data_IF_563012910718
#
_entry.id   IF_563012910718
#
_cell.length_a   1.000
_cell.length_b   1.000
_cell.length_c   1.000
_cell.angle_alpha   90.00
_cell.angle_beta   90.00
_cell.angle_gamma   90.00
#
_symmetry.space_group_name_H-M   'P 1'
#
loop_
_entity.id
_entity.type
_entity.pdbx_description
1 polymer ?
#
# COMPACT_ATOMS: atom_id res chain seq x y z
N UNK A 1 -12.15 4.63 -11.75
CA UNK A 1 -10.66 5.67 -11.81
C UNK A 1 -9.52 5.41 -10.75
N UNK A 2 -9.48 4.66 -9.38
CA UNK A 2 -8.20 4.31 -9.24
C UNK A 2 -7.43 2.85 -10.02
N UNK A 3 -8.24 2.14 -10.18
CA UNK A 3 -8.12 0.56 -10.41
C UNK A 3 -7.43 0.72 -11.81
N UNK A 4 -7.56 1.94 -12.51
CA UNK A 4 -6.83 1.76 -14.00
C UNK A 4 -5.88 2.76 -14.23
N UNK A 5 -5.80 3.93 -13.09
CA UNK A 5 -5.30 4.96 -12.96
C UNK A 5 -4.36 5.47 -12.05
N UNK A 6 -3.12 4.70 -11.75
CA UNK A 6 -2.44 4.74 -10.13
C UNK A 6 -1.80 6.17 -10.27
N UNK A 7 -1.39 6.43 -11.15
CA UNK A 7 -0.66 8.23 -11.19
C UNK A 7 -1.68 9.25 -10.96
N UNK A 8 -2.78 8.99 -10.74
CA UNK A 8 -3.96 9.97 -10.03
C UNK A 8 -4.53 9.36 -8.69
N UNK A 9 -4.50 8.27 -8.24
CA UNK A 9 -5.36 7.87 -7.11
C UNK A 9 -5.08 8.65 -5.88
N UNK A 10 -4.03 9.00 -5.97
CA UNK A 10 -3.47 9.74 -4.39
C UNK A 10 -4.83 11.60 -4.61
N UNK A 11 -4.40 11.98 -5.40
CA UNK A 11 -5.18 12.98 -5.54
C UNK A 11 -6.78 12.78 -5.52
N UNK A 12 -7.20 12.02 -6.14
CA UNK A 12 -8.92 11.47 -6.01
C UNK A 12 -9.06 10.86 -4.15
N UNK A 13 -8.23 9.97 -4.03
CA UNK A 13 -8.50 9.81 -2.94
C UNK A 13 -8.34 10.63 -1.87
N UNK A 14 -7.37 12.27 -1.86
CA UNK A 14 -8.00 13.31 -0.81
C UNK A 14 -8.85 14.02 -1.45
N UNK A 15 -9.43 14.03 -2.66
CA UNK A 15 -10.51 15.03 -2.74
C UNK A 15 -11.75 14.18 -2.79
N UNK A 16 -11.72 13.14 -2.76
CA UNK A 16 -13.19 12.07 -2.13
C UNK A 16 -13.45 12.57 -0.52
N UNK A 17 -12.37 12.88 0.24
CA UNK A 17 -12.84 13.39 1.80
C UNK A 17 -13.25 14.43 1.56
N UNK A 18 -13.64 15.65 0.46
CA UNK A 18 -14.27 16.83 0.66
C UNK A 18 -15.66 16.73 0.07
N UNK A 19 -16.46 15.30 -0.29
CA UNK A 19 -17.41 15.28 -1.00
C UNK A 19 -19.20 16.03 -0.32
N UNK A 20 -18.58 15.71 1.30
CA UNK A 20 -19.99 16.39 1.79
C UNK A 20 -19.86 18.08 1.62
N UNK A 21 -18.75 18.60 1.63
CA UNK A 21 -18.79 19.92 2.00
C UNK A 21 -17.63 20.37 0.84
N UNK A 22 -17.57 20.22 -0.45
CA UNK A 22 -16.76 20.66 -1.36
C UNK A 22 -16.96 22.41 -1.23
N UNK A 23 -15.81 23.25 -1.68
CA UNK A 23 -15.41 24.64 -1.81
C UNK A 23 -14.76 24.62 -3.40
N UNK A 24 -14.61 25.98 -3.59
CA UNK A 24 -14.18 26.39 -4.86
C UNK A 24 -12.77 26.13 -5.07
N UNK A 25 -11.92 25.55 -4.41
CA UNK A 25 -10.53 25.13 -4.41
C UNK A 25 -10.73 23.62 -4.32
N UNK A 26 -11.53 23.10 -4.23
CA UNK A 26 -11.67 21.77 -4.11
C UNK A 26 -12.37 21.53 -5.64
N UNK A 27 -13.24 22.56 -5.97
CA UNK A 27 -13.54 22.26 -7.72
C UNK A 27 -12.59 22.75 -8.83
N UNK A 28 -11.80 23.75 -8.14
CA UNK A 28 -10.60 24.20 -9.17
C UNK A 28 -9.43 22.51 -9.21
N UNK A 29 -8.98 21.78 -7.95
CA UNK A 29 -8.66 20.46 -8.01
C UNK A 29 -9.09 19.86 -9.23
N UNK A 30 -10.45 19.23 -8.89
CA UNK A 30 -11.34 18.74 -9.97
C UNK A 30 -10.56 18.65 -11.12
N UNK A 31 -10.97 20.15 -11.46
CA UNK A 31 -11.07 20.15 -13.20
C UNK A 31 -9.41 20.23 -13.32
N UNK A 32 -8.48 20.28 -12.60
CA UNK A 32 -7.00 19.88 -13.22
C UNK A 32 -6.80 18.34 -13.03
N UNK A 33 -7.72 17.57 -12.29
CA UNK A 33 -7.66 16.25 -12.64
C UNK A 33 -8.34 15.78 -14.01
N UNK A 34 -9.49 16.57 -14.48
CA UNK A 34 -9.86 16.33 -15.70
C UNK A 34 -8.91 16.75 -16.85
N UNK A 35 -8.57 18.40 -16.85
CA UNK A 35 -7.52 18.47 -17.96
C UNK A 35 -6.35 17.44 -17.73
N UNK A 36 -5.77 17.01 -16.89
CA UNK A 36 -4.78 16.13 -16.92
C UNK A 36 -4.92 14.79 -17.30
N UNK A 37 -6.20 14.30 -17.18
CA UNK A 37 -6.50 13.01 -17.60
C UNK A 37 -7.04 13.54 -19.48
N UNK A 38 -7.91 14.40 -19.86
CA UNK A 38 -7.86 15.40 -21.23
C UNK A 38 -6.38 14.71 -21.74
N UNK A 39 -5.57 15.13 -21.13
CA UNK A 39 -4.14 15.47 -21.95
C UNK A 39 -3.24 13.92 -21.51
N UNK A 40 -3.73 13.14 -21.13
CA UNK A 40 -2.98 11.55 -21.20
C UNK A 40 -4.18 10.37 -21.19
N UNK A 41 -4.84 11.07 -22.85
CA UNK A 41 -5.96 9.94 -22.79
C UNK A 41 -5.30 8.65 -23.40
N UNK A 42 -4.20 8.42 -23.57
CA UNK A 42 -3.39 7.95 -24.37
C UNK A 42 -2.40 6.96 -23.42
N UNK A 43 -2.45 7.20 -22.08
CA UNK A 43 -1.45 6.46 -21.21
C UNK A 43 -2.42 5.02 -20.91
N UNK A 44 -1.21 4.08 -20.81
CA UNK A 44 -1.62 3.05 -20.48
C UNK A 44 -0.58 2.17 -19.72
N UNK A 45 -1.08 1.03 -18.68
CA UNK A 45 0.27 -0.16 -18.34
C UNK A 45 0.18 -1.07 -19.32
N UNK A 46 1.45 -1.29 -20.00
CA UNK A 46 1.84 -2.13 -20.88
C UNK A 46 2.86 -3.27 -20.11
N UNK A 47 2.59 -4.62 -19.76
CA UNK A 47 2.83 -5.81 -19.13
C UNK A 47 4.18 -6.34 -20.24
N UNK A 48 5.24 -6.09 -20.08
CA UNK A 48 6.06 -6.16 -21.17
C UNK A 48 6.77 -7.31 -20.51
N UNK A 49 6.82 -7.78 -19.19
CA UNK A 49 8.12 -8.91 -18.44
C UNK A 49 7.54 -9.84 -18.07
N UNK A 50 8.72 -10.64 -18.68
CA UNK A 50 8.31 -12.26 -18.34
C UNK A 50 8.72 -12.70 -16.34
N UNK A 51 9.29 -12.02 -15.99
CA UNK A 51 9.60 -12.24 -14.64
C UNK A 51 8.05 -12.69 -13.96
N UNK A 52 7.84 -14.19 -13.13
CA UNK A 52 6.77 -13.90 -11.75
C UNK A 52 7.34 -13.86 -10.96
N UNK A 53 8.00 -12.82 -10.67
CA UNK A 53 8.32 -12.13 -9.34
C UNK A 53 7.32 -11.31 -8.83
N UNK A 54 6.63 -10.97 -7.53
CA UNK A 54 5.26 -10.54 -7.14
C UNK A 54 6.45 -9.96 -5.85
N UNK A 55 6.58 -8.55 -5.98
CA UNK A 55 6.89 -7.93 -4.95
C UNK A 55 6.26 -6.31 -4.48
N UNK A 56 6.04 -6.00 -3.89
CA UNK A 56 5.03 -4.73 -3.28
C UNK A 56 5.85 -3.57 -2.30
N UNK A 57 5.65 -2.43 -2.07
CA UNK A 57 6.11 -1.15 -1.56
C UNK A 57 4.98 -0.70 -0.44
N UNK A 58 5.18 -0.56 0.87
CA UNK A 58 4.36 0.35 1.35
C UNK A 58 4.81 1.20 2.23
N UNK A 59 4.02 2.76 2.03
CA UNK A 59 5.01 3.87 2.65
C UNK A 59 2.95 4.41 3.12
N UNK A 60 3.60 5.22 4.05
CA UNK A 60 2.54 6.17 4.69
C UNK A 60 2.74 7.72 4.56
N UNK A 61 1.99 8.48 4.30
CA UNK A 61 2.08 10.15 4.81
C UNK A 61 1.64 10.37 5.74
N UNK A 62 2.23 10.72 7.15
CA UNK A 62 2.14 10.78 8.54
C UNK A 62 1.15 12.15 8.81
N UNK A 63 -0.27 12.35 9.17
CA UNK A 63 -0.97 13.42 9.47
C UNK A 63 -0.92 14.18 8.33
N UNK A 64 -1.83 13.29 7.35
CA UNK A 64 -1.90 14.41 5.98
C UNK A 64 -3.34 15.22 5.91
N UNK A 65 -3.79 15.45 7.30
CA UNK A 65 -5.04 15.81 7.29
C UNK A 65 -5.12 16.42 8.63
N UNK A 66 -4.78 18.00 8.63
CA UNK A 66 -4.63 18.63 9.92
C UNK A 66 -6.10 18.69 10.80
N UNK A 67 -7.34 18.20 10.14
CA UNK A 67 -8.45 18.64 10.78
C UNK A 67 -8.98 17.20 11.99
N UNK A 68 -8.55 16.23 11.30
CA UNK A 68 -8.41 14.86 11.93
C UNK A 68 -7.52 14.26 12.13
N UNK A 69 -6.01 14.63 12.37
CA UNK A 69 -4.71 14.16 12.35
C UNK A 69 -4.53 12.29 11.63
N UNK A 70 -5.15 12.40 10.61
CA UNK A 70 -5.55 11.02 10.09
C UNK A 70 -4.15 11.22 8.70
N UNK A 71 -3.51 9.76 9.17
CA UNK A 71 -2.42 9.32 8.06
C UNK A 71 -3.25 8.59 6.85
N UNK A 72 -2.39 9.13 5.85
CA UNK A 72 -2.68 7.98 4.30
C UNK A 72 -1.78 6.89 4.00
N UNK A 73 -2.45 5.36 4.25
CA UNK A 73 -1.57 4.33 3.63
C UNK A 73 -1.56 4.32 2.21
N UNK A 74 -0.40 4.25 1.24
CA UNK A 74 0.10 4.21 0.16
C UNK A 74 0.46 2.19 0.15
N UNK A 75 -0.05 1.56 -1.21
CA UNK A 75 0.99 0.80 -1.61
C UNK A 75 0.80 0.39 -2.90
N UNK A 76 2.08 -0.25 -3.68
CA UNK A 76 1.66 -0.74 -5.29
C UNK A 76 2.48 -2.13 -5.24
N UNK A 77 2.34 -2.99 -5.72
CA UNK A 77 2.38 -4.47 -6.00
C UNK A 77 2.48 -4.64 -7.53
N UNK A 78 3.78 -5.36 -7.71
CA UNK A 78 4.40 -4.98 -8.72
C UNK A 78 4.42 -6.71 -9.50
N UNK A 79 4.34 -6.80 -10.76
CA UNK A 79 4.67 -8.11 -11.49
C UNK A 79 5.42 -7.68 -12.30
N UNK A 80 6.49 -8.61 -12.13
CA UNK A 80 7.92 -8.50 -13.42
C UNK A 80 8.32 -6.82 -13.81
N UNK A 81 7.99 -6.15 -12.61
CA UNK A 81 8.65 -4.48 -12.81
C UNK A 81 6.87 -3.93 -13.05
N UNK A 82 5.94 -4.51 -13.30
CA UNK A 82 4.53 -4.05 -13.70
C UNK A 82 3.90 -3.59 -13.14
N UNK A 83 3.25 -2.55 -12.87
CA UNK A 83 2.61 -2.22 -11.37
C UNK A 83 0.36 -3.34 -11.76
N UNK A 84 0.56 -4.25 -10.76
CA UNK A 84 -0.67 -4.70 -10.98
C UNK A 84 -1.67 -4.15 -9.63
N UNK A 85 -1.55 -3.93 -8.36
CA UNK A 85 -2.08 -3.40 -7.74
C UNK A 85 -1.70 -2.29 -6.97
N UNK A 86 -2.71 -1.08 -6.65
CA UNK A 86 -2.03 0.01 -5.73
C UNK A 86 -3.69 0.72 -4.68
N UNK A 87 -3.01 1.27 -3.96
CA UNK A 87 -4.31 2.13 -3.54
C UNK A 87 -3.42 3.08 -2.70
N UNK A 88 -3.99 4.00 -2.52
CA UNK A 88 -3.79 5.55 -1.66
C UNK A 88 -5.28 5.46 -0.31
N UNK A 89 -5.24 5.39 0.56
CA UNK A 89 -6.04 5.35 1.73
C UNK A 89 -6.18 6.16 2.90
N UNK A 90 -6.96 6.51 3.34
CA UNK A 90 -6.78 7.47 4.85
C UNK A 90 -7.45 6.14 6.02
N UNK A 91 -5.78 6.18 6.64
CA UNK A 91 -6.32 5.51 7.74
C UNK A 91 -7.35 5.76 8.52
N UNK A 92 -8.16 4.47 9.33
CA UNK A 92 -9.56 4.68 9.95
C UNK A 92 -8.73 5.06 11.75
N UNK A 93 -7.64 4.73 11.87
CA UNK A 93 -7.54 4.72 13.17
C UNK A 93 -6.18 5.79 13.08
N UNK A 94 -6.41 6.96 14.56
CA UNK A 94 -5.07 7.67 14.50
C UNK A 94 -4.00 7.18 15.24
N UNK A 95 -3.02 7.55 14.45
CA UNK A 95 -1.67 6.74 15.39
C UNK A 95 -0.79 7.91 16.03
N UNK A 96 -0.11 7.63 16.94
CA UNK A 96 0.95 8.47 17.97
C UNK A 96 2.32 8.75 17.14
N UNK A 97 2.82 8.01 16.93
CA UNK A 97 4.12 8.23 15.62
C UNK A 97 3.66 7.50 14.32
N UNK A 98 4.56 8.27 13.60
CA UNK A 98 5.02 7.39 12.07
C UNK A 98 5.45 6.07 12.13
N UNK A 99 6.03 5.64 13.24
CA UNK A 99 6.04 3.92 13.31
C UNK A 99 4.82 3.36 13.48
N UNK A 100 3.88 3.79 14.12
CA UNK A 100 3.00 3.15 14.09
C UNK A 100 1.78 3.43 12.85
N UNK A 101 1.66 4.42 12.39
CA UNK A 101 1.56 4.86 11.28
C UNK A 101 1.96 3.47 9.99
N UNK A 102 3.05 3.67 9.90
CA UNK A 102 4.43 2.64 8.75
C UNK A 102 3.62 1.07 9.04
N UNK A 103 3.17 0.98 10.01
CA UNK A 103 2.72 -0.63 10.59
C UNK A 103 1.59 -0.41 10.29
N UNK A 104 0.83 0.62 10.19
CA UNK A 104 -0.51 0.21 10.07
C UNK A 104 -0.83 0.14 8.50
N UNK A 105 -0.08 0.78 7.50
CA UNK A 105 0.36 0.73 6.33
C UNK A 105 0.98 -0.74 6.08
N UNK A 106 2.02 -1.00 6.15
CA UNK A 106 2.35 -2.40 6.36
C UNK A 106 1.55 -3.85 6.08
N UNK A 107 0.93 -3.10 6.86
CA UNK A 107 -0.37 -4.67 7.76
C UNK A 107 -1.28 -4.57 6.68
N UNK A 108 -2.17 -2.94 5.86
CA UNK A 108 -2.71 -3.25 5.07
C UNK A 108 -2.20 -3.45 3.67
N UNK A 109 -0.92 -3.72 3.27
CA UNK A 109 -0.22 -4.13 2.21
C UNK A 109 -0.09 -5.37 2.57
N UNK A 110 0.36 -5.94 4.00
CA UNK A 110 0.18 -7.86 3.64
C UNK A 110 -1.33 -8.17 3.37
N UNK A 111 -2.46 -7.86 3.69
CA UNK A 111 -3.93 -7.95 3.61
C UNK A 111 -4.10 -8.71 1.98
N UNK A 112 -3.04 -7.13 1.02
CA UNK A 112 -3.15 -7.37 -0.40
C UNK A 112 -2.67 -8.03 -1.18
N UNK A 113 -1.03 -8.27 0.13
CA UNK A 113 -0.48 -10.00 -0.81
C UNK A 113 -0.88 -11.07 -0.45
N UNK A 114 -1.76 -10.89 0.57
CA UNK A 114 -2.43 -12.59 0.73
C UNK A 114 -3.40 -12.91 -0.12
N UNK A 115 -3.93 -11.68 -0.45
CA UNK A 115 -5.08 -11.61 -1.67
C UNK A 115 -4.64 -12.11 -2.93
N UNK A 116 -3.62 -11.44 -3.11
CA UNK A 116 -3.18 -11.66 -4.53
C UNK A 116 -2.46 -13.31 -4.50
N UNK A 117 -1.51 -13.27 -3.43
CA UNK A 117 -1.17 -14.93 -3.63
C UNK A 117 -2.01 -15.91 -3.80
N UNK A 118 -3.83 -15.70 -3.09
CA UNK A 118 -4.28 -16.50 -3.21
C UNK A 118 -5.04 -16.24 -4.68
N UNK A 119 -4.96 -15.26 -5.06
CA UNK A 119 -5.44 -15.53 -6.73
C UNK A 119 -4.54 -15.93 -7.57
N UNK A 120 -2.84 -15.87 -7.50
CA UNK A 120 -2.14 -16.58 -8.43
C UNK A 120 -2.11 -18.09 -7.96
N UNK A 121 -2.77 -18.21 -6.61
CA UNK A 121 -2.43 -19.64 -6.27
C UNK A 121 -3.51 -20.25 -7.61
N UNK A 122 -4.75 -19.64 -8.16
CA UNK A 122 -6.15 -20.10 -8.60
C UNK A 122 -5.13 -20.14 -10.50
N UNK A 123 -3.87 -19.34 -10.41
CA UNK A 123 -3.71 -19.32 -12.02
C UNK A 123 -2.89 -20.61 -12.29
N UNK A 124 -3.17 -21.76 -13.16
CA UNK A 124 -2.46 -22.52 -13.00
C UNK A 124 -1.17 -22.92 -14.03
N UNK A 125 -0.79 -22.07 -15.04
CA UNK A 125 -0.21 -21.76 -15.57
C UNK A 125 1.10 -21.31 -14.69
N UNK A 126 0.70 -20.35 -13.32
CA UNK A 126 1.82 -20.19 -12.16
C UNK A 126 2.87 -20.95 -12.19
N UNK A 127 4.13 -21.04 -11.51
CA UNK A 127 5.13 -21.59 -11.30
C UNK A 127 5.04 -21.99 -9.53
N UNK A 128 5.15 -23.16 -9.35
CA UNK A 128 4.67 -23.54 -7.64
C UNK A 128 6.07 -24.50 -7.54
N UNK A 129 6.26 -24.07 -6.26
CA UNK A 129 5.34 -23.66 -4.93
C UNK A 129 5.51 -21.76 -5.62
N UNK A 130 4.79 -21.34 -5.02
CA UNK A 130 4.95 -19.74 -4.90
C UNK A 130 5.35 -19.22 -4.18
N UNK A 131 6.74 -18.25 -4.22
CA UNK A 131 7.69 -17.16 -3.41
C UNK A 131 6.84 -16.54 -2.55
N UNK A 132 7.31 -16.32 -1.11
CA UNK A 132 6.80 -15.19 -0.70
C UNK A 132 7.22 -14.09 -0.80
N UNK A 133 5.80 -13.09 -1.03
CA UNK A 133 6.01 -12.03 -1.87
C UNK A 133 6.39 -10.98 -0.93
N UNK A 134 7.61 -10.29 -1.87
CA UNK A 134 8.40 -9.11 -0.79
C UNK A 134 7.36 -8.31 -0.52
N UNK A 135 7.65 -7.48 0.13
CA UNK A 135 7.36 -6.30 1.07
C UNK A 135 8.11 -5.39 1.37
N UNK A 136 8.74 -3.89 0.74
CA UNK A 136 9.54 -3.26 0.79
C UNK A 136 8.87 -1.90 1.77
N UNK A 137 9.66 -1.65 3.09
CA UNK A 137 9.03 -1.00 3.85
C UNK A 137 10.75 0.06 4.24
N UNK A 138 10.08 1.94 4.63
CA UNK A 138 11.46 2.37 4.55
C UNK A 138 11.86 2.44 5.80
N UNK A 139 10.85 2.44 7.11
CA UNK A 139 10.98 2.03 8.54
C UNK A 139 11.96 0.78 9.02
N UNK A 140 12.74 1.17 9.31
CA UNK A 140 13.65 0.10 10.17
C UNK A 140 13.19 0.11 11.94
N UNK A 141 12.15 0.81 12.12
CA UNK A 141 11.37 0.48 13.22
C UNK A 141 10.54 -0.21 12.64
N UNK A 142 9.22 -0.13 12.39
CA UNK A 142 8.50 -0.55 11.83
C UNK A 142 9.00 -2.51 11.54
N UNK A 143 10.19 -2.83 10.73
CA UNK A 143 10.81 -3.86 10.32
C UNK A 143 10.81 -4.83 11.72
N UNK A 144 11.55 -4.25 12.67
CA UNK A 144 12.16 -4.53 14.04
C UNK A 144 10.63 -4.95 14.73
N UNK A 145 9.84 -4.02 14.69
CA UNK A 145 8.15 -4.49 15.07
C UNK A 145 7.94 -5.80 14.45
N UNK A 146 7.90 -6.00 13.71
CA UNK A 146 7.30 -7.19 12.30
C UNK A 146 7.77 -8.00 12.79
N UNK A 147 8.89 -8.10 12.96
CA UNK A 147 9.82 -9.33 13.65
C UNK A 147 9.65 -9.98 14.55
N UNK A 148 9.41 -9.49 15.72
CA UNK A 148 9.39 -9.28 17.23
C UNK A 148 8.05 -10.51 17.16
N UNK A 149 8.51 -11.20 18.29
CA UNK A 149 7.57 -12.04 19.08
C UNK A 149 6.03 -11.70 19.70
N UNK A 150 6.48 -10.41 20.00
CA UNK A 150 5.15 -9.77 20.91
C UNK A 150 4.90 -8.35 20.66
N UNK A 151 3.76 -8.49 20.75
CA UNK A 151 3.19 -6.87 21.07
C UNK A 151 3.42 -6.52 22.20
N UNK A 152 4.13 -5.39 22.78
CA UNK A 152 4.54 -4.92 23.71
C UNK A 152 3.99 -3.58 24.08
N UNK A 153 3.27 -3.12 22.65
CA UNK A 153 2.28 -1.63 22.94
C UNK A 153 1.15 -1.78 23.49
N UNK A 154 0.64 -0.78 23.61
CA UNK A 154 -0.88 -0.74 24.21
C UNK A 154 -1.58 -0.92 24.06
N UNK A 155 -1.84 -0.20 22.31
CA UNK A 155 -3.15 -0.38 20.91
C UNK A 155 -3.68 -1.33 20.77
N UNK A 156 -4.77 -1.94 21.14
CA UNK A 156 -5.39 -2.91 20.83
C UNK A 156 -5.50 -3.04 19.13
N UNK A 157 -5.82 -2.14 18.24
CA UNK A 157 -5.27 -2.20 17.01
C UNK A 157 -3.89 -2.79 16.63
N UNK A 158 -3.43 -2.19 16.69
CA UNK A 158 -1.86 -2.62 16.17
C UNK A 158 -1.66 -3.92 16.81
N UNK A 159 -1.82 -4.40 18.09
CA UNK A 159 -1.96 -5.87 18.45
C UNK A 159 -2.61 -6.64 17.64
N UNK A 160 -3.77 -6.42 16.96
CA UNK A 160 -4.42 -7.21 15.94
C UNK A 160 -3.96 -7.20 14.68
N UNK A 161 -2.96 -6.45 14.54
CA UNK A 161 -2.25 -5.89 13.16
C UNK A 161 -0.87 -6.84 13.06
N UNK A 162 -0.44 -6.32 14.45
CA UNK A 162 0.39 -7.72 14.62
C UNK A 162 0.91 -8.37 14.31
N UNK A 163 -0.19 -9.39 15.27
CA UNK A 163 -0.73 -10.69 14.97
C UNK A 163 -0.99 -11.31 13.29
N UNK A 164 -1.61 -10.22 13.20
CA UNK A 164 -1.73 -10.54 11.11
C UNK A 164 -0.33 -10.45 10.26
N UNK A 165 0.45 -9.58 10.63
CA UNK A 165 1.91 -9.22 9.83
C UNK A 165 2.44 -10.75 10.24
N UNK A 166 2.86 -11.05 11.87
CA UNK A 166 3.44 -12.03 12.33
C UNK A 166 3.06 -13.59 12.10
N UNK A 167 1.76 -13.57 11.54
CA UNK A 167 1.07 -14.58 10.76
C UNK A 167 1.43 -15.22 9.00
N UNK A 168 0.91 -13.98 8.89
CA UNK A 168 1.64 -13.99 7.08
C UNK A 168 2.99 -14.20 7.15
N UNK A 169 3.98 -13.41 7.74
CA UNK A 169 5.36 -14.23 8.05
C UNK A 169 5.68 -15.11 8.38
N UNK A 170 5.16 -15.79 9.20
CA UNK A 170 5.56 -17.47 9.78
C UNK A 170 4.87 -18.23 9.17
N UNK A 171 4.18 -17.97 8.75
CA UNK A 171 3.11 -18.92 7.29
C UNK A 171 4.14 -19.21 5.73
N UNK A 172 5.23 -18.18 5.78
CA UNK A 172 6.23 -17.51 4.61
C UNK A 172 5.33 -17.06 3.52
N UNK A 173 4.07 -16.32 3.75
CA UNK A 173 3.18 -16.02 2.72
C UNK A 173 3.57 -14.56 2.09
N UNK A 174 4.46 -13.71 3.12
CA UNK A 174 5.65 -12.02 2.90
C UNK A 174 6.55 -12.68 3.34
N UNK A 175 7.39 -11.51 2.61
CA UNK A 175 8.51 -11.50 3.54
C UNK A 175 9.46 -9.91 3.84
N UNK A 176 9.41 -8.77 4.51
CA UNK A 176 9.29 -7.79 4.55
C UNK A 176 10.61 -7.21 4.66
N UNK A 177 11.17 -6.31 4.14
CA UNK A 177 12.43 -6.31 3.50
C UNK A 177 12.57 -4.29 3.94
N UNK A 178 14.08 -3.73 4.22
CA UNK A 178 14.27 -2.32 3.75
C UNK A 178 14.30 -1.93 2.47
N UNK A 179 13.93 -1.03 1.83
CA UNK A 179 14.20 -0.45 0.78
C UNK A 179 15.46 -0.20 0.43
N UNK A 180 16.10 0.37 1.44
CA UNK A 180 17.82 0.57 1.14
C UNK A 180 18.70 -0.36 0.83
N UNK A 181 18.27 -1.79 0.62
CA UNK A 181 19.22 -2.98 0.51
C UNK A 181 19.14 -3.29 -0.71
N UNK A 182 18.86 -2.58 -1.35
CA UNK A 182 18.73 -2.76 -3.46
C UNK A 182 19.94 -2.71 -3.86
N UNK A 183 20.37 -3.55 -4.55
CA UNK A 183 21.65 -3.30 -4.87
C UNK A 183 21.54 -2.39 -6.14
N UNK A 184 21.98 -1.25 -6.09
CA UNK A 184 21.85 -0.41 -7.39
C UNK A 184 22.60 -1.22 -8.75
#
# INVERSE_FOLDING_TARGET
>A
MTSTRPDIAFIVGKLSRFTSNPNAIHWRAVVRVFKYLKGTMDYGITYTGFFSVLEGYSDVSWITNDEDHSSTTGWIFLLGEDDISWASKKQTCITNSTMESEFVALAAAGKEADWLRNLIHEIPLWPKPISPIFIRCDSEATLAKTYSQMYNGKSTHLGVRHSMASELISHGMISVHDVKGLPM
#
